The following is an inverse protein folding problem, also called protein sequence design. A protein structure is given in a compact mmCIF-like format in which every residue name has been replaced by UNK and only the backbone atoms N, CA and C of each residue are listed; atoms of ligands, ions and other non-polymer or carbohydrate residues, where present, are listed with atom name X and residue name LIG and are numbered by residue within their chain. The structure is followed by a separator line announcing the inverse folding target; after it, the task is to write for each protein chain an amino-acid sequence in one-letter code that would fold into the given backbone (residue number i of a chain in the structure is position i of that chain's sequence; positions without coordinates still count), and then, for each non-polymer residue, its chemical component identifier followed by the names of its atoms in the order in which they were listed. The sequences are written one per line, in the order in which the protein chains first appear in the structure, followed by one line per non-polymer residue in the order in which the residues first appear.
data_IF_206151011439
#
_entry.id   IF_206151011439
#
_cell.length_a   1.000
_cell.length_b   1.000
_cell.length_c   1.000
_cell.angle_alpha   90.00
_cell.angle_beta   90.00
_cell.angle_gamma   90.00
#
_symmetry.space_group_name_H-M   'P 1'
#
loop_
_entity.id
_entity.type
_entity.pdbx_description
1 polymer ?
#
# COMPACT_ATOMS: atom_id res chain seq x y z
N UNK A 1 11.29 24.77 -9.55
CA UNK A 1 11.47 23.86 -10.62
C UNK A 1 11.41 22.36 -10.59
N UNK A 2 12.81 21.31 -9.63
CA UNK A 2 12.55 20.66 -9.25
C UNK A 2 11.46 19.78 -8.87
N UNK A 3 10.39 20.40 -8.23
CA UNK A 3 9.24 19.19 -7.71
C UNK A 3 8.42 19.08 -8.97
N UNK A 4 8.59 20.16 -10.05
CA UNK A 4 7.66 20.23 -11.31
C UNK A 4 8.42 19.29 -11.91
N UNK A 5 9.91 18.92 -12.32
CA UNK A 5 10.09 17.48 -13.08
C UNK A 5 10.27 16.08 -12.22
N UNK A 6 10.00 16.12 -11.09
CA UNK A 6 9.80 15.26 -10.15
C UNK A 6 8.50 14.69 -10.31
N UNK A 7 7.53 15.34 -10.28
CA UNK A 7 6.06 15.43 -10.64
C UNK A 7 5.90 14.86 -11.54
N UNK A 8 6.45 15.25 -13.07
CA UNK A 8 6.55 14.42 -14.59
C UNK A 8 6.66 13.52 -14.55
N UNK A 9 8.27 13.53 -14.03
CA UNK A 9 8.74 12.00 -13.44
C UNK A 9 7.35 10.80 -12.58
N UNK A 10 6.33 11.62 -12.37
CA UNK A 10 5.50 10.65 -11.36
C UNK A 10 4.21 10.40 -12.62
N UNK A 11 4.25 10.71 -13.65
CA UNK A 11 3.34 10.24 -14.74
C UNK A 11 3.97 9.79 -16.00
N UNK A 12 5.43 9.81 -15.90
CA UNK A 12 6.52 9.01 -17.05
C UNK A 12 7.05 7.48 -16.03
N UNK A 13 6.73 6.35 -16.71
CA UNK A 13 7.16 4.89 -15.79
C UNK A 13 8.65 5.17 -15.63
N UNK A 14 9.34 6.20 -15.44
CA UNK A 14 11.00 5.88 -15.39
C UNK A 14 11.21 6.53 -13.95
N UNK A 15 11.18 5.04 -13.16
CA UNK A 15 11.45 5.28 -11.71
C UNK A 15 13.18 5.55 -11.69
N UNK A 16 14.33 5.44 -12.30
CA UNK A 16 15.56 5.48 -12.94
C UNK A 16 16.09 7.41 -12.92
N UNK A 17 15.08 7.75 -14.04
CA UNK A 17 15.15 9.27 -13.74
C UNK A 17 15.54 9.93 -12.64
N UNK A 18 13.86 9.58 -11.58
CA UNK A 18 13.54 9.84 -10.33
C UNK A 18 14.61 9.77 -9.77
N UNK A 19 15.46 9.01 -9.45
CA UNK A 19 16.57 8.89 -8.57
C UNK A 19 17.83 9.78 -8.88
N UNK A 20 18.37 9.97 -10.70
CA UNK A 20 19.58 10.58 -11.23
C UNK A 20 18.93 11.58 -10.73
N UNK A 21 17.53 12.32 -10.79
CA UNK A 21 17.22 13.77 -10.59
C UNK A 21 17.76 14.06 -9.20
N UNK A 22 17.34 13.56 -8.37
CA UNK A 22 17.47 13.30 -6.85
C UNK A 22 18.87 13.06 -6.49
N UNK A 23 19.91 12.81 -7.14
CA UNK A 23 21.30 12.61 -6.61
C UNK A 23 21.76 14.31 -6.98
N UNK A 24 21.22 14.74 -8.63
CA UNK A 24 21.30 16.18 -8.97
C UNK A 24 21.12 17.39 -7.87
N UNK A 25 20.07 17.06 -7.66
CA UNK A 25 19.37 18.04 -6.14
C UNK A 25 20.20 18.13 -5.03
N UNK A 26 21.11 16.90 -4.60
CA UNK A 26 21.50 16.59 -3.35
C UNK A 26 23.23 17.15 -3.72
N UNK A 27 23.63 17.06 -5.10
CA UNK A 27 25.08 17.88 -5.64
C UNK A 27 24.78 19.62 -5.10
N UNK A 28 23.58 19.79 -6.15
CA UNK A 28 23.34 21.35 -5.81
C UNK A 28 23.07 21.41 -4.27
N UNK A 29 22.80 20.72 -2.99
CA UNK A 29 22.59 21.16 -1.90
C UNK A 29 21.06 21.38 -2.01
N UNK A 30 20.12 21.23 -2.89
CA UNK A 30 18.92 21.63 -2.96
C UNK A 30 18.35 20.15 -2.20
N UNK A 31 17.33 20.37 -0.99
CA UNK A 31 16.92 19.02 0.15
C UNK A 31 15.01 18.91 -0.67
N UNK A 32 15.13 17.93 -0.85
CA UNK A 32 13.69 17.60 -1.15
C UNK A 32 12.37 17.31 -0.30
N UNK A 33 11.24 18.57 -0.89
CA UNK A 33 9.88 18.34 -0.23
C UNK A 33 9.09 17.34 -0.28
N UNK A 34 8.31 17.27 0.80
CA UNK A 34 7.20 16.04 0.89
C UNK A 34 6.92 15.44 -0.52
N UNK A 35 6.56 16.56 -1.64
CA UNK A 35 6.07 16.08 -2.84
C UNK A 35 7.41 15.07 -3.47
N UNK A 36 8.43 15.35 -3.86
CA UNK A 36 9.43 14.94 -4.13
C UNK A 36 9.93 13.36 -3.17
N UNK A 37 9.85 13.43 -1.84
CA UNK A 37 9.93 12.13 -1.37
C UNK A 37 9.14 11.08 -1.61
N UNK A 38 7.58 11.52 -1.63
CA UNK A 38 6.77 10.41 -2.10
C UNK A 38 6.95 9.88 -3.74
N UNK A 39 7.55 10.75 -4.63
CA UNK A 39 8.05 10.27 -5.75
C UNK A 39 9.62 8.85 -5.70
N UNK A 40 10.00 9.65 -5.16
CA UNK A 40 11.15 8.47 -4.77
C UNK A 40 10.92 7.80 -3.73
N UNK A 41 9.94 7.20 -2.99
CA UNK A 41 9.59 6.02 -2.57
C UNK A 41 8.81 5.38 -3.19
N UNK A 42 8.24 6.03 -3.89
CA UNK A 42 7.41 5.20 -5.28
C UNK A 42 8.42 4.56 -6.53
N UNK A 43 9.81 5.55 -6.83
CA UNK A 43 10.62 4.92 -7.54
C UNK A 43 11.47 3.73 -6.88
N UNK A 44 11.67 4.25 -5.60
CA UNK A 44 12.59 2.68 -5.20
C UNK A 44 11.39 1.70 -5.01
N UNK A 45 10.01 2.20 -4.87
CA UNK A 45 9.68 0.79 -4.69
C UNK A 45 9.56 0.18 -6.01
N UNK A 46 9.83 0.89 -7.05
CA UNK A 46 9.48 0.19 -8.52
C UNK A 46 10.63 -0.84 -9.09
N UNK A 47 11.87 0.15 -8.10
CA UNK A 47 13.07 -0.28 -8.58
C UNK A 47 13.54 -1.42 -7.76
N UNK A 48 12.88 -1.93 -6.67
CA UNK A 48 13.43 -2.65 -5.66
C UNK A 48 14.49 -2.14 -5.17
N UNK A 49 14.95 -1.33 -4.69
CA UNK A 49 15.72 -0.91 -4.40
C UNK A 49 15.25 -0.48 -2.58
N UNK A 50 15.83 -1.26 -1.83
CA UNK A 50 15.71 -1.36 -0.68
C UNK A 50 16.05 -0.29 0.11
N UNK A 51 17.39 -0.47 -0.18
CA UNK A 51 18.84 0.34 0.72
C UNK A 51 18.45 2.03 0.55
N UNK A 52 18.11 2.26 -0.83
CA UNK A 52 17.83 3.70 -1.13
C UNK A 52 16.76 4.40 -0.40
N UNK A 53 15.41 3.39 -0.42
CA UNK A 53 13.99 3.41 0.61
C UNK A 53 14.49 4.09 1.81
N UNK A 54 15.21 2.81 2.67
CA UNK A 54 15.51 2.92 3.99
C UNK A 54 16.29 3.89 4.16
N UNK A 55 17.33 4.71 3.25
CA UNK A 55 17.70 6.08 3.82
C UNK A 55 16.85 7.39 3.44
N UNK A 56 15.63 6.82 2.58
CA UNK A 56 14.97 7.95 2.59
C UNK A 56 14.10 8.45 3.44
N UNK A 57 13.75 7.07 4.02
CA UNK A 57 12.73 7.08 5.02
C UNK A 57 13.30 7.66 6.38
N UNK A 58 14.81 7.29 6.72
CA UNK A 58 15.31 7.81 7.41
C UNK A 58 15.53 8.96 7.87
N UNK A 59 16.01 10.07 6.67
CA UNK A 59 16.22 11.62 6.21
C UNK A 59 14.67 11.74 6.45
N UNK A 60 13.20 10.97 6.22
CA UNK A 60 12.14 12.21 6.79
C UNK A 60 11.86 11.84 8.11
N UNK A 61 12.04 10.77 8.95
CA UNK A 61 11.87 10.61 10.14
C UNK A 61 12.95 11.59 11.08
N UNK A 62 13.96 11.77 10.74
CA UNK A 62 15.45 12.72 11.19
C UNK A 62 14.80 14.18 11.24
N UNK A 63 13.95 14.67 10.33
CA UNK A 63 13.43 15.54 9.83
C UNK A 63 12.31 15.83 11.50
N UNK A 64 11.41 15.22 11.46
CA UNK A 64 10.48 15.43 12.50
C UNK A 64 9.08 15.75 11.17
N UNK A 65 9.08 15.35 10.63
CA UNK A 65 8.19 15.33 9.75
C UNK A 65 6.67 14.18 10.08
N UNK A 66 5.56 14.75 10.85
CA UNK A 66 4.57 13.77 10.93
C UNK A 66 4.34 13.10 9.62
N UNK A 67 4.58 12.10 9.39
CA UNK A 67 4.19 11.29 8.19
C UNK A 67 2.50 11.32 7.90
N UNK A 68 1.87 11.97 7.53
CA UNK A 68 0.23 11.69 7.35
C UNK A 68 -0.01 10.10 6.90
N UNK A 69 -1.23 9.57 7.01
CA UNK A 69 -1.69 8.21 6.48
C UNK A 69 -1.16 8.06 4.98
N UNK A 70 -0.88 8.94 3.90
CA UNK A 70 -0.57 8.76 2.71
C UNK A 70 0.83 8.57 2.35
N UNK A 71 1.81 9.25 2.84
CA UNK A 71 3.57 9.02 2.91
C UNK A 71 3.05 7.43 3.79
N UNK A 72 2.74 7.24 4.52
CA UNK A 72 2.66 5.59 5.43
C UNK A 72 2.27 4.62 4.71
N UNK A 73 1.43 5.02 3.41
CA UNK A 73 0.95 4.02 3.07
C UNK A 73 2.10 3.99 1.44
N UNK A 74 2.81 4.85 1.04
CA UNK A 74 3.75 4.86 0.53
C UNK A 74 4.91 4.11 0.99
N UNK A 75 5.32 3.75 1.92
CA UNK A 75 6.38 3.29 2.98
C UNK A 75 5.97 2.13 3.32
N UNK A 76 4.42 1.45 3.74
CA UNK A 76 4.10 -0.11 3.63
C UNK A 76 4.44 -0.62 2.53
N UNK A 77 4.16 0.26 1.10
CA UNK A 77 3.98 -0.66 -0.09
C UNK A 77 5.87 -0.57 -0.58
N UNK A 78 6.45 0.49 -0.35
CA UNK A 78 7.49 0.51 -0.75
C UNK A 78 8.76 -1.10 -0.09
N UNK A 79 8.18 -1.07 2.01
CA UNK A 79 9.42 -1.96 2.15
C UNK A 79 8.64 -3.14 1.81
N UNK A 80 7.26 -3.28 1.55
CA UNK A 80 6.27 -4.93 0.85
C UNK A 80 7.00 -5.65 -0.44
N UNK A 81 6.88 -4.36 -0.80
CA UNK A 81 7.73 -4.67 -2.46
C UNK A 81 9.37 -5.25 -2.25
N UNK A 82 9.82 -4.26 -1.37
CA UNK A 82 11.06 -4.77 -1.50
C UNK A 82 11.80 -5.80 -0.79
N UNK A 83 10.64 -6.89 -0.05
CA UNK A 83 10.53 -7.95 -0.09
C UNK A 83 10.99 -7.59 2.03
N UNK A 84 10.88 -6.59 2.58
CA UNK A 84 11.47 -6.22 4.03
C UNK A 84 10.22 -5.91 4.82
N UNK A 85 9.12 -7.20 5.03
CA UNK A 85 8.06 -6.70 5.47
C UNK A 85 7.70 -6.39 7.23
N UNK A 86 9.42 -6.75 7.98
CA UNK A 86 9.52 -6.38 9.17
C UNK A 86 9.26 -4.83 8.84
N UNK A 87 10.17 -3.86 8.55
CA UNK A 87 10.03 -2.72 8.65
C UNK A 87 8.60 -2.26 7.53
N UNK A 88 7.94 -2.65 6.93
CA UNK A 88 6.04 -2.77 6.89
C UNK A 88 5.34 -3.02 7.56
N UNK A 89 5.79 -4.09 8.79
CA UNK A 89 4.57 -4.15 10.13
C UNK A 89 5.35 -2.88 10.58
N UNK A 90 6.49 -2.50 10.81
CA UNK A 90 6.99 -1.37 12.08
C UNK A 90 5.89 -0.17 11.38
N UNK A 91 6.27 0.39 9.98
CA UNK A 91 5.52 1.34 9.63
C UNK A 91 4.02 1.47 9.30
N UNK A 92 2.96 0.57 9.39
CA UNK A 92 1.82 -0.22 9.83
C UNK A 92 1.15 -0.29 11.12
N UNK A 93 2.22 -0.66 11.95
CA UNK A 93 1.86 -0.43 13.22
C UNK A 93 1.99 0.99 14.17
N UNK A 94 2.84 1.74 13.61
CA UNK A 94 2.73 3.31 13.65
C UNK A 94 2.18 4.21 13.29
N UNK A 95 1.14 3.20 12.72
CA UNK A 95 -0.19 4.29 12.20
C UNK A 95 -0.88 4.55 12.82
N UNK A 96 -1.66 5.57 13.49
CA UNK A 96 -2.53 6.07 14.42
C UNK A 96 -3.80 5.92 13.51
N UNK A 97 -4.20 6.39 11.83
CA UNK A 97 -5.60 6.27 11.19
C UNK A 97 -4.95 5.26 10.27
N UNK A 98 -5.89 4.57 10.17
CA UNK A 98 -5.60 3.30 8.70
C UNK A 98 -6.95 3.64 7.82
N UNK A 99 -6.64 3.66 6.46
CA UNK A 99 -7.88 4.05 5.53
C UNK A 99 -7.59 2.50 4.65
N UNK A 100 -8.57 2.02 4.02
CA UNK A 100 -8.72 0.77 3.42
C UNK A 100 -7.44 0.38 2.27
N UNK A 101 -6.87 1.60 1.71
CA UNK A 101 -5.45 1.84 1.00
C UNK A 101 -4.18 1.11 2.13
N UNK A 102 -4.22 1.55 3.69
CA UNK A 102 -3.26 1.14 4.09
C UNK A 102 -3.30 -0.48 4.57
N UNK A 103 -4.48 -0.81 4.96
CA UNK A 103 -5.02 -2.29 4.86
C UNK A 103 -4.58 -3.15 4.11
N UNK A 104 -5.07 -2.96 2.65
CA UNK A 104 -4.52 -3.49 1.67
C UNK A 104 -3.15 -3.39 1.31
N UNK A 105 -2.36 -2.51 1.35
CA UNK A 105 -0.90 -2.59 1.11
C UNK A 105 -0.40 -3.41 1.82
N UNK A 106 -0.58 -3.78 3.28
CA UNK A 106 -0.14 -4.39 4.17
C UNK A 106 -0.79 -5.83 3.85
N UNK A 107 -1.69 -6.05 3.53
CA UNK A 107 -2.31 -7.75 3.02
C UNK A 107 -1.70 -8.03 1.89
N UNK A 108 -1.82 -7.21 0.37
CA UNK A 108 -0.39 -7.32 -0.57
C UNK A 108 0.73 -7.69 -0.16
N UNK A 109 1.35 -6.88 0.93
CA UNK A 109 2.79 -7.04 0.99
C UNK A 109 3.05 -8.94 1.74
N UNK A 110 2.01 -8.75 2.69
CA UNK A 110 1.82 -10.22 3.24
C UNK A 110 1.85 -11.47 2.61
N UNK A 111 0.95 -11.11 1.27
CA UNK A 111 0.86 -12.28 0.39
C UNK A 111 2.14 -12.22 -0.74
N UNK A 112 2.64 -11.43 -1.28
CA UNK A 112 3.45 -11.54 -1.82
C UNK A 112 4.87 -11.97 -0.94
N UNK A 113 5.15 -11.64 0.10
CA UNK A 113 6.09 -12.64 0.70
C UNK A 113 5.83 -14.04 1.23
N UNK A 114 4.53 -14.61 0.72
CA UNK A 114 4.06 -15.55 0.79
C UNK A 114 3.50 -16.24 2.45
N UNK A 115 3.03 -15.12 2.97
CA UNK A 115 2.94 -14.62 4.49
C UNK A 115 0.98 -14.86 4.57
N UNK A 116 0.52 -15.89 3.40
CA UNK A 116 -1.03 -16.22 3.25
C UNK A 116 -1.75 -16.12 4.85
N UNK A 117 -1.03 -16.68 5.67
CA UNK A 117 -1.96 -17.16 6.64
C UNK A 117 -2.46 -15.91 7.40
N UNK A 118 -0.96 -14.96 7.33
CA UNK A 118 -0.93 -13.34 8.41
C UNK A 118 -2.26 -12.43 7.16
N UNK A 119 -1.54 -12.69 6.51
CA UNK A 119 -2.74 -11.57 5.18
C UNK A 119 -4.46 -12.10 5.79
N UNK A 120 -4.52 -13.64 5.99
CA UNK A 120 -5.86 -13.43 5.77
C UNK A 120 -6.48 -13.08 7.03
N UNK A 121 -5.56 -13.21 7.97
CA UNK A 121 -5.72 -12.67 9.67
C UNK A 121 -5.85 -11.22 9.14
N UNK A 122 -5.23 -10.71 9.07
CA UNK A 122 -5.11 -8.97 8.69
C UNK A 122 -6.76 -8.74 8.35
N UNK A 123 -6.77 -9.35 6.95
CA UNK A 123 -8.43 -9.16 6.20
C UNK A 123 -9.63 -9.27 7.26
N UNK A 124 -9.31 -10.07 7.87
CA UNK A 124 -10.81 -10.91 9.12
C UNK A 124 -10.41 -9.33 10.05
N UNK A 125 -9.49 -8.90 10.91
CA UNK A 125 -9.04 -8.37 11.59
C UNK A 125 -9.77 -7.18 11.03
N UNK A 126 -9.67 -7.03 9.61
CA UNK A 126 -10.35 -5.20 8.93
C UNK A 126 -11.08 -5.06 8.85
N UNK A 127 -12.21 -6.60 8.55
CA UNK A 127 -13.94 -6.40 8.61
C UNK A 127 -14.23 -6.92 9.50
N UNK A 128 -13.13 -6.91 10.64
CA UNK A 128 -13.75 -6.43 12.31
C UNK A 128 -14.28 -5.41 12.84
N UNK A 129 -12.69 -4.56 12.19
CA UNK A 129 -12.72 -3.05 12.58
C UNK A 129 -13.48 -2.27 11.84
N UNK A 130 -13.82 -1.94 10.66
CA UNK A 130 -14.61 -1.34 9.85
C UNK A 130 -16.45 -2.16 10.34
N UNK A 131 -16.44 -3.29 10.68
CA UNK A 131 -17.71 -3.82 10.98
C UNK A 131 -18.27 -2.73 11.88
N UNK A 132 -17.67 -2.05 13.14
CA UNK A 132 -17.52 -1.21 14.37
C UNK A 132 -17.75 -0.02 13.92
N UNK A 133 -17.36 0.48 13.18
CA UNK A 133 -17.46 1.79 12.07
C UNK A 133 -18.50 2.26 11.31
N UNK A 134 -18.90 1.03 10.66
CA UNK A 134 -19.69 1.05 10.28
C UNK A 134 -21.63 0.78 10.39
N UNK A 135 -21.26 0.17 11.60
CA UNK A 135 -22.88 0.00 12.58
C UNK A 135 -23.13 1.40 13.23
N UNK A 136 -22.30 2.55 13.49
CA UNK A 136 -22.27 3.52 13.86
C UNK A 136 -22.87 4.40 12.72
N UNK A 137 -23.39 4.12 11.84
CA UNK A 137 -24.08 4.61 10.45
C UNK A 137 -24.97 4.04 9.80
N UNK A 138 -25.89 3.12 10.58
CA UNK A 138 -27.16 2.33 10.21
C UNK A 138 -27.98 3.32 10.07
N UNK A 139 -28.68 3.90 8.73
CA UNK A 139 -29.92 3.27 8.13
C UNK A 139 -30.20 2.83 6.66
N UNK A 140 -29.79 1.48 6.43
CA UNK A 140 -31.00 1.06 5.14
C UNK A 140 -29.43 0.32 4.36
N UNK A 141 -29.69 -1.15 4.25
CA UNK A 141 -28.62 -1.76 3.12
C UNK A 141 -28.10 -2.26 4.00
N UNK A 142 -27.80 -3.28 3.30
CA UNK A 142 -26.76 -4.72 3.95
C UNK A 142 -25.13 -4.36 3.81
N UNK A 143 -24.79 -3.38 5.02
CA UNK A 143 -23.44 -2.72 4.27
C UNK A 143 -22.08 -3.70 3.95
N UNK A 144 -22.34 -4.60 4.35
CA UNK A 144 -21.09 -5.94 4.55
C UNK A 144 -21.02 -6.24 3.41
N UNK A 145 -21.74 -6.51 2.22
CA UNK A 145 -21.87 -7.00 1.51
C UNK A 145 -21.00 -6.97 0.31
N UNK A 146 -21.54 -4.93 -0.06
CA UNK A 146 -21.14 -4.05 -1.02
C UNK A 146 -19.46 -3.75 -0.38
N UNK A 147 -19.40 -3.70 1.09
CA UNK A 147 -17.32 -3.30 1.46
C UNK A 147 -16.98 -4.57 1.03
N UNK A 148 -17.02 -5.73 1.29
CA UNK A 148 -16.57 -6.84 0.97
C UNK A 148 -16.40 -7.24 -0.49
N UNK A 149 -17.52 -6.59 -1.45
CA UNK A 149 -17.35 -6.46 -2.93
C UNK A 149 -16.10 -5.62 -3.12
N UNK A 150 -16.28 -4.28 -2.44
CA UNK A 150 -15.32 -3.20 -2.67
C UNK A 150 -14.12 -3.72 -2.72
N UNK A 151 -13.53 -4.53 -1.26
CA UNK A 151 -12.24 -4.57 -0.62
C UNK A 151 -11.80 -5.69 -1.83
N UNK A 152 -12.22 -6.78 -2.33
CA UNK A 152 -12.84 -8.04 -3.20
C UNK A 152 -12.24 -7.32 -4.62
N UNK A 153 -12.64 -6.32 -4.82
CA UNK A 153 -12.58 -5.34 -5.83
C UNK A 153 -10.92 -4.59 -6.15
N UNK A 154 -10.63 -4.44 -5.31
CA UNK A 154 -9.32 -3.44 -4.43
C UNK A 154 -8.36 -4.43 -4.56
N UNK A 155 -8.26 -5.98 -4.13
CA UNK A 155 -7.50 -6.78 -3.76
C UNK A 155 -6.94 -7.27 -5.05
N UNK A 156 -8.11 -7.91 -6.10
CA UNK A 156 -8.31 -7.89 -7.50
C UNK A 156 -7.51 -7.60 -8.42
N UNK A 157 -7.56 -6.11 -8.68
CA UNK A 157 -7.37 -5.10 -9.30
C UNK A 157 -5.37 -4.66 -8.63
N UNK A 158 -5.25 -4.45 -7.60
CA UNK A 158 -4.06 -4.61 -6.86
C UNK A 158 -3.26 -6.12 -7.51
N UNK A 159 -3.58 -7.38 -7.44
CA UNK A 159 -2.84 -8.53 -7.51
C UNK A 159 -2.82 -8.58 -9.18
N UNK A 160 -3.59 -7.84 -10.49
CA UNK A 160 -3.48 -7.76 -11.30
C UNK A 160 -2.82 -7.02 -11.99
N UNK A 161 -2.08 -5.78 -11.53
CA UNK A 161 -1.34 -4.69 -11.19
C UNK A 161 -0.05 -5.30 -10.90
N UNK A 162 -0.09 -5.93 -10.17
CA UNK A 162 1.53 -6.58 -9.50
C UNK A 162 1.36 -7.87 -9.86
N UNK A 163 1.04 -8.31 -11.23
CA UNK A 163 1.48 -9.89 -11.58
C UNK A 163 1.00 -11.20 -10.39
N UNK A 164 0.16 -10.97 -9.07
CA UNK A 164 0.10 -11.78 -7.89
C UNK A 164 -1.11 -12.88 -8.52
N UNK A 165 -1.47 -12.86 -9.42
CA UNK A 165 -2.59 -13.54 -9.71
C UNK A 165 -2.11 -15.06 -9.85
N UNK A 166 -1.01 -15.53 -9.79
CA UNK A 166 -0.43 -16.63 -9.51
C UNK A 166 -0.05 -17.27 -8.10
N UNK A 167 -0.54 -16.63 -7.06
CA UNK A 167 -0.76 -16.88 -6.10
C UNK A 167 -1.74 -17.24 -5.36
N UNK A 168 -1.36 -18.97 -5.24
CA UNK A 168 -2.70 -19.61 -5.05
C UNK A 168 -3.94 -19.05 -3.62
N UNK A 169 -3.08 -18.60 -2.98
CA UNK A 169 -3.91 -17.84 -1.71
C UNK A 169 -4.36 -16.81 -1.70
N UNK A 170 -4.00 -15.76 -2.83
CA UNK A 170 -4.62 -14.61 -3.13
C UNK A 170 -6.09 -15.13 -3.96
N UNK A 171 -5.94 -15.95 -5.00
CA UNK A 171 -6.98 -16.64 -6.16
C UNK A 171 -7.64 -16.96 -4.60
N UNK A 172 -7.76 -18.03 -3.49
CA UNK A 172 -8.43 -18.88 -2.88
C UNK A 172 -9.27 -17.78 -1.74
N UNK A 173 -8.64 -16.58 -1.88
CA UNK A 173 -9.21 -15.64 -0.66
C UNK A 173 -10.07 -14.86 -1.99
N UNK A 174 -9.94 -14.30 -2.99
CA UNK A 174 -10.74 -14.25 -4.11
C UNK A 174 -11.74 -14.88 -4.34
N UNK A 175 -12.11 -16.16 -4.35
CA UNK A 175 -12.63 -17.43 -4.87
C UNK A 175 -13.99 -17.41 -3.80
N UNK A 176 -13.29 -17.38 -2.30
CA UNK A 176 -14.57 -17.32 -0.98
C UNK A 176 -15.16 -16.11 -1.24
N UNK A 177 -14.34 -14.60 -0.97
CA UNK A 177 -14.99 -13.71 -1.36
C UNK A 177 -15.86 -13.36 -1.87
N UNK A 178 -15.95 -13.85 -3.50
CA UNK A 178 -17.23 -13.95 -4.62
C UNK A 178 -17.81 -15.21 -4.43
N UNK A 179 -16.73 -16.06 -4.04
CA UNK A 179 -17.69 -17.65 -3.78
C UNK A 179 -19.58 -17.32 -2.74
N UNK A 180 -19.17 -16.06 -1.42
CA UNK A 180 -20.08 -16.31 -0.99
C UNK A 180 -21.32 -15.54 -1.45
N UNK A 181 -21.24 -14.86 -2.31
CA UNK A 181 -22.36 -13.92 -3.28
C UNK A 181 -23.06 -15.13 -4.14
N UNK A 182 -22.53 -16.26 -4.39
CA UNK A 182 -23.26 -17.57 -5.39
C UNK A 182 -24.25 -17.67 -4.35
N UNK A 183 -23.99 -17.81 -2.98
CA UNK A 183 -24.85 -18.91 -1.67
C UNK A 183 -26.67 -17.87 -1.97
N UNK A 184 -26.68 -16.74 -2.51
CA UNK A 184 -27.61 -15.72 -2.11
C UNK A 184 -28.54 -16.31 -3.12
N UNK A 185 -28.44 -16.56 -4.78
CA UNK A 185 -28.81 -16.76 -5.66
C UNK A 185 -29.69 -18.07 -6.18
N UNK A 186 -29.26 -19.40 -4.99
CA UNK A 186 -29.82 -20.79 -5.35
C UNK A 186 -31.14 -20.87 -4.11
N UNK A 187 -32.10 -20.01 -4.79
CA UNK A 187 -33.65 -20.96 -4.75
C UNK A 187 -34.09 -20.99 -6.21
#
# INVERSE_FOLDING_TARGET
MWTLLMSACNQCKRSETTLKLYLLMQEDGIEPDNHAYVCLLKACSTLNNLQEGKKLHAKVRAKGVVLDVYVNNILVNMYGKCGDIGEAENVFGAMHERNLTSWTSMISAYAAVGHGEKALQLYRFMQEACYVLLDKRKKNGNPTELLCLNIGQALHADARKNRFMTNTYVSTALVRMYGKERRIYCY
#
